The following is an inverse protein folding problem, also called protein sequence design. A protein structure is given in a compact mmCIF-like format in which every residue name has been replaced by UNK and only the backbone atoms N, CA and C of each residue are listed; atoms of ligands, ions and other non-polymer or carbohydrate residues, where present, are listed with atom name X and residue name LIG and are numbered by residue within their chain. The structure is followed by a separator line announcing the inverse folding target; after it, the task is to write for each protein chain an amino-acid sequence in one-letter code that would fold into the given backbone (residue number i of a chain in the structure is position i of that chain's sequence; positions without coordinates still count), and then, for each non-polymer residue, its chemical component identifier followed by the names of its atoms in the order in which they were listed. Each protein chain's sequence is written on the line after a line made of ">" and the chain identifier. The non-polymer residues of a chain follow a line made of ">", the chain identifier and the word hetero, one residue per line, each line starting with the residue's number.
data_IF_597755697131
#
_entry.id   IF_597755697131
#
_cell.length_a   1.000
_cell.length_b   1.000
_cell.length_c   1.000
_cell.angle_alpha   90.00
_cell.angle_beta   90.00
_cell.angle_gamma   90.00
#
_symmetry.space_group_name_H-M   'P 1'
#
loop_
_entity.id
_entity.type
_entity.pdbx_description
1 polymer ?
#
# COMPACT_ATOMS: atom_id res chain seq x y z
N UNK A 1 2.74 -41.28 -4.17
CA UNK A 1 2.92 -40.43 -4.86
C UNK A 1 2.77 -39.03 -4.47
N UNK A 2 3.25 -37.93 -4.37
CA UNK A 2 2.31 -36.17 -4.57
C UNK A 2 1.07 -36.22 -5.48
N UNK A 3 0.16 -36.31 -4.56
CA UNK A 3 -1.39 -36.31 -5.13
C UNK A 3 -1.65 -34.73 -5.44
N UNK A 4 -1.09 -33.95 -5.19
CA UNK A 4 -1.80 -32.30 -5.34
C UNK A 4 -1.59 -31.95 -6.78
N UNK A 5 -2.85 -31.33 -6.74
CA UNK A 5 -3.29 -30.78 -8.05
C UNK A 5 -2.73 -30.48 -8.60
N UNK A 6 -1.76 -29.48 -8.68
CA UNK A 6 -0.31 -28.76 -9.43
C UNK A 6 0.11 -30.25 -10.10
N UNK A 7 0.63 -31.18 -9.44
CA UNK A 7 1.33 -32.36 -9.68
C UNK A 7 0.44 -32.90 -11.16
N UNK A 8 -0.66 -33.67 -10.64
CA UNK A 8 -1.57 -34.33 -10.91
C UNK A 8 -1.63 -33.32 -12.79
N UNK A 9 -1.76 -32.08 -12.61
CA UNK A 9 -2.11 -31.32 -13.70
C UNK A 9 -0.74 -30.90 -15.07
N UNK A 10 0.95 -31.16 -14.26
CA UNK A 10 1.78 -31.32 -14.58
C UNK A 10 2.07 -32.37 -15.43
N UNK A 11 1.13 -33.86 -14.83
CA UNK A 11 1.34 -35.34 -15.05
C UNK A 11 0.16 -35.28 -16.76
N UNK A 12 -0.72 -34.46 -16.22
CA UNK A 12 -1.94 -34.11 -17.73
C UNK A 12 -1.26 -33.39 -19.20
N UNK A 13 -0.59 -32.53 -18.73
CA UNK A 13 0.69 -31.83 -19.96
C UNK A 13 1.18 -32.53 -20.48
N UNK A 14 2.10 -33.21 -19.35
CA UNK A 14 3.60 -34.33 -20.10
C UNK A 14 2.03 -35.03 -21.59
N UNK A 15 1.17 -35.87 -20.34
CA UNK A 15 0.71 -37.18 -21.37
C UNK A 15 -0.08 -36.21 -22.39
N UNK A 16 -0.57 -35.25 -22.46
CA UNK A 16 -1.10 -34.49 -23.59
C UNK A 16 -0.12 -33.74 -24.77
N UNK A 17 1.12 -34.06 -24.40
CA UNK A 17 2.28 -33.90 -25.42
C UNK A 17 2.85 -34.74 -25.51
N UNK A 18 2.85 -35.85 -25.50
CA UNK A 18 2.93 -37.36 -25.69
C UNK A 18 1.74 -37.59 -27.02
N UNK A 19 1.02 -36.59 -27.21
CA UNK A 19 -0.13 -36.56 -27.96
C UNK A 19 -1.34 -38.12 -27.79
N UNK A 20 -1.83 -38.31 -26.36
CA UNK A 20 -2.56 -39.10 -25.38
C UNK A 20 -4.35 -38.68 -25.54
N UNK A 21 -4.95 -39.59 -26.01
CA UNK A 21 -6.46 -38.65 -25.72
C UNK A 21 -6.45 -38.04 -24.37
N UNK A 22 -7.65 -37.59 -24.27
CA UNK A 22 -7.84 -36.75 -22.86
C UNK A 22 -8.87 -38.41 -22.20
N UNK A 23 -9.28 -39.66 -22.97
CA UNK A 23 -10.04 -40.68 -22.57
C UNK A 23 -8.78 -41.50 -21.73
N UNK A 24 -7.54 -42.02 -22.84
CA UNK A 24 -6.43 -42.72 -22.24
C UNK A 24 -5.85 -42.05 -20.98
N UNK A 25 -5.18 -40.54 -21.18
CA UNK A 25 -4.76 -39.77 -20.07
C UNK A 25 -5.89 -39.86 -18.62
N UNK A 26 -7.26 -40.08 -18.66
CA UNK A 26 -8.07 -40.23 -17.51
C UNK A 26 -7.74 -41.78 -16.55
N UNK A 27 -8.27 -42.84 -17.75
CA UNK A 27 -7.39 -44.49 -17.55
C UNK A 27 -6.34 -44.36 -16.68
N UNK A 28 -4.93 -44.04 -17.31
CA UNK A 28 -3.69 -43.54 -16.49
C UNK A 28 -3.79 -43.10 -15.09
N UNK A 29 -4.72 -42.19 -15.18
CA UNK A 29 -4.12 -40.96 -14.00
C UNK A 29 -5.36 -41.92 -13.16
N UNK A 30 -6.30 -42.41 -13.52
CA UNK A 30 -6.94 -43.08 -12.67
C UNK A 30 -6.37 -44.18 -11.81
N UNK A 31 -5.16 -45.12 -12.89
CA UNK A 31 -4.61 -46.26 -12.34
C UNK A 31 -3.54 -46.23 -11.45
N UNK A 32 -3.14 -45.17 -11.39
CA UNK A 32 -1.87 -44.27 -10.44
C UNK A 32 -2.44 -43.66 -9.42
N UNK A 33 -3.48 -42.55 -9.48
CA UNK A 33 -3.88 -41.77 -8.60
C UNK A 33 -5.16 -42.73 -7.79
N UNK A 34 -5.69 -43.42 -8.36
CA UNK A 34 -6.51 -43.78 -7.93
C UNK A 34 -7.87 -43.22 -7.35
N UNK A 35 -8.43 -43.12 -6.07
CA UNK A 35 -9.58 -42.26 -5.80
C UNK A 35 -8.85 -40.83 -5.56
N UNK A 36 -7.77 -40.30 -4.97
CA UNK A 36 -6.98 -38.84 -5.62
C UNK A 36 -7.25 -38.45 -6.46
N UNK A 37 -7.47 -38.97 -7.70
CA UNK A 37 -7.30 -38.96 -9.18
C UNK A 37 -8.48 -37.76 -9.33
N UNK A 38 -7.73 -36.30 -10.30
CA UNK A 38 -8.85 -35.65 -10.64
C UNK A 38 -10.49 -35.81 -11.60
N UNK A 39 -11.24 -35.46 -11.21
CA UNK A 39 -12.14 -36.25 -12.11
C UNK A 39 -12.54 -35.50 -13.62
N UNK A 40 -12.92 -36.85 -13.88
CA UNK A 40 -12.93 -36.67 -15.61
C UNK A 40 -13.17 -35.32 -16.00
N UNK A 41 -14.27 -34.55 -15.72
CA UNK A 41 -14.77 -32.93 -16.03
C UNK A 41 -13.37 -31.92 -16.39
N UNK A 42 -12.43 -32.11 -15.12
CA UNK A 42 -11.02 -31.38 -14.85
C UNK A 42 -10.05 -32.17 -16.05
N UNK A 43 -9.88 -33.33 -15.71
CA UNK A 43 -8.99 -33.45 -16.67
C UNK A 43 -9.17 -33.08 -18.07
N UNK A 44 -10.45 -33.44 -18.85
CA UNK A 44 -11.05 -33.09 -19.92
C UNK A 44 -10.88 -31.51 -20.18
N UNK A 45 -11.14 -30.74 -19.68
CA UNK A 45 -10.97 -29.02 -19.66
C UNK A 45 -9.60 -28.65 -19.66
N UNK A 46 -8.37 -29.35 -18.42
CA UNK A 46 -7.22 -29.19 -19.37
C UNK A 46 -6.68 -29.83 -20.54
N UNK A 47 -6.74 -30.63 -21.26
CA UNK A 47 -6.33 -31.06 -22.03
C UNK A 47 -6.81 -29.85 -23.59
N UNK A 48 -8.22 -29.47 -23.10
CA UNK A 48 -8.62 -27.98 -24.24
C UNK A 48 -7.67 -27.49 -23.80
N UNK A 49 -7.79 -26.90 -22.36
CA UNK A 49 -6.60 -25.53 -22.01
C UNK A 49 -5.52 -26.18 -22.81
N UNK A 50 -4.69 -27.13 -22.83
CA UNK A 50 -3.07 -27.42 -23.88
C UNK A 50 -3.56 -26.85 -24.87
N UNK A 51 -4.19 -27.35 -25.69
CA UNK A 51 -4.78 -26.90 -27.45
C UNK A 51 -4.47 -25.60 -27.39
N UNK A 52 -5.55 -24.37 -26.56
CA UNK A 52 -5.30 -23.37 -26.36
C UNK A 52 -3.86 -22.13 -25.88
N UNK A 53 -2.57 -23.11 -25.95
CA UNK A 53 -1.55 -22.73 -25.85
C UNK A 53 -1.55 -22.23 -24.11
N UNK A 54 -2.65 -22.35 -23.17
CA UNK A 54 -2.52 -21.96 -21.99
C UNK A 54 -1.51 -22.95 -20.86
N UNK A 55 -0.23 -23.03 -21.13
CA UNK A 55 0.74 -24.18 -20.42
C UNK A 55 0.70 -23.54 -19.24
N UNK A 56 0.14 -22.46 -18.38
CA UNK A 56 0.57 -21.98 -16.94
C UNK A 56 -0.33 -23.07 -16.81
N UNK A 57 0.31 -23.54 -16.09
CA UNK A 57 -0.27 -24.65 -14.24
C UNK A 57 -0.45 -24.09 -13.19
N UNK A 58 -0.14 -22.94 -13.11
CA UNK A 58 -0.39 -21.92 -11.98
C UNK A 58 -1.55 -21.38 -12.43
N UNK A 59 -2.60 -21.49 -11.40
CA UNK A 59 -4.03 -20.71 -11.07
C UNK A 59 -3.19 -18.95 -11.51
N UNK A 60 -4.17 -18.26 -12.87
CA UNK A 60 -4.03 -16.91 -13.16
C UNK A 60 -4.55 -16.35 -11.96
N UNK A 61 -4.23 -15.11 -11.86
CA UNK A 61 -4.97 -14.28 -10.48
C UNK A 61 -6.61 -14.24 -11.18
N UNK A 62 -7.18 -14.96 -10.41
CA UNK A 62 -8.28 -14.78 -10.94
C UNK A 62 -8.74 -13.32 -10.60
N UNK A 63 -9.85 -12.45 -11.52
CA UNK A 63 -10.32 -11.84 -12.00
C UNK A 63 -10.92 -11.37 -10.38
N UNK A 64 -10.81 -10.88 -9.36
CA UNK A 64 -11.39 -10.61 -8.08
C UNK A 64 -12.23 -9.98 -8.32
N UNK A 65 -13.34 -9.59 -7.57
CA UNK A 65 -14.18 -8.67 -8.22
C UNK A 65 -13.59 -7.07 -7.72
N UNK A 66 -13.89 -6.90 -9.48
CA UNK A 66 -13.14 -5.30 -9.56
C UNK A 66 -14.05 -4.65 -9.22
N UNK A 67 -13.70 -3.44 -7.39
CA UNK A 67 -13.96 -2.71 -6.85
C UNK A 67 -14.49 -1.72 -7.92
N UNK A 68 -16.01 -2.05 -8.94
CA UNK A 68 -16.14 -1.00 -10.16
C UNK A 68 -16.67 0.18 -9.78
N UNK A 69 -16.72 0.64 -7.99
CA UNK A 69 -16.72 1.81 -7.59
C UNK A 69 -15.78 3.17 -7.67
N UNK A 70 -14.37 2.31 -7.95
CA UNK A 70 -13.06 3.38 -8.09
C UNK A 70 -13.02 4.00 -9.10
N UNK A 71 -13.74 5.06 -9.58
CA UNK A 71 -13.03 5.77 -10.78
C UNK A 71 -12.53 6.52 -10.80
N UNK A 72 -11.34 6.81 -11.74
CA UNK A 72 -11.07 8.00 -11.60
C UNK A 72 -11.03 9.40 -10.86
N UNK A 73 -11.78 9.80 -11.49
CA UNK A 73 -12.94 11.06 -10.72
C UNK A 73 -12.91 10.94 -9.18
N UNK A 74 -14.02 9.85 -8.80
CA UNK A 74 -13.55 9.55 -7.43
C UNK A 74 -12.69 9.71 -6.43
N UNK A 75 -11.93 9.36 -7.33
CA UNK A 75 -9.91 9.13 -6.32
C UNK A 75 -9.20 10.63 -6.44
N UNK A 76 -9.66 11.47 -7.49
CA UNK A 76 -9.43 13.03 -7.53
C UNK A 76 -10.49 13.76 -6.38
N UNK A 77 -11.64 13.34 -6.29
CA UNK A 77 -12.48 14.20 -5.68
C UNK A 77 -12.27 13.90 -4.27
N UNK A 78 -12.09 12.55 -3.75
CA UNK A 78 -11.45 12.12 -2.38
C UNK A 78 -9.96 12.97 -2.04
N UNK A 79 -8.97 13.07 -3.27
CA UNK A 79 -7.97 13.49 -3.19
C UNK A 79 -8.06 15.23 -3.09
N UNK A 80 -9.15 16.21 -3.56
CA UNK A 80 -9.63 17.22 -3.10
C UNK A 80 -10.05 17.26 -1.53
N UNK A 81 -10.76 16.91 -1.16
CA UNK A 81 -11.13 16.82 0.03
C UNK A 81 -10.10 16.77 1.18
N UNK A 82 -8.66 16.08 1.18
CA UNK A 82 -8.11 15.58 1.73
C UNK A 82 -6.99 17.07 1.72
N UNK A 83 -6.77 17.61 0.10
CA UNK A 83 -5.98 18.91 0.55
C UNK A 83 -6.96 19.88 0.51
N UNK A 84 -8.07 20.08 1.30
CA UNK A 84 -9.00 21.11 1.15
C UNK A 84 -8.75 21.46 3.22
N UNK A 85 -9.04 19.98 3.75
CA UNK A 85 -8.90 19.43 4.79
C UNK A 85 -8.22 18.89 5.04
N UNK A 86 -7.21 18.49 5.60
CA UNK A 86 -6.28 17.66 6.31
C UNK A 86 -6.27 16.86 7.39
N UNK A 87 -7.18 17.40 8.37
CA UNK A 87 -7.73 17.00 9.19
C UNK A 87 -9.62 16.07 9.27
N UNK A 88 -9.80 16.15 7.62
CA UNK A 88 -11.17 15.27 7.39
C UNK A 88 -10.93 13.82 7.55
N UNK A 89 -12.10 13.45 8.33
CA UNK A 89 -12.40 12.16 8.65
C UNK A 89 -12.76 10.91 7.48
N UNK A 90 -12.70 9.65 7.61
CA UNK A 90 -12.77 8.69 6.23
C UNK A 90 -14.53 8.45 6.42
N UNK A 91 -15.24 8.43 8.02
CA UNK A 91 -16.48 8.87 7.34
C UNK A 91 -17.07 10.23 7.12
N UNK A 92 -16.14 11.33 6.95
CA UNK A 92 -17.12 12.64 6.55
C UNK A 92 -16.74 12.35 5.16
N UNK A 93 -15.95 11.66 4.43
CA UNK A 93 -15.33 11.76 3.04
C UNK A 93 -16.16 10.36 2.46
N UNK A 94 -16.75 9.57 2.91
CA UNK A 94 -17.47 8.57 2.97
C UNK A 94 -19.56 9.22 2.73
N UNK A 95 -19.56 10.23 4.09
CA UNK A 95 -20.86 10.96 3.93
C UNK A 95 -20.88 11.87 2.44
N UNK A 96 -19.91 12.34 2.07
CA UNK A 96 -20.09 13.99 1.13
C UNK A 96 -19.66 13.29 -0.06
N UNK A 97 -19.24 12.08 -0.05
CA UNK A 97 -19.17 11.11 -1.64
C UNK A 97 -20.31 10.28 -1.88
N UNK A 98 -20.74 9.70 -0.75
CA UNK A 98 -21.69 8.70 -1.08
C UNK A 98 -21.19 7.28 -1.30
N UNK A 99 -20.43 7.43 -0.08
CA UNK A 99 -18.70 6.35 -0.81
C UNK A 99 -19.06 5.28 0.70
N UNK A 100 -19.08 3.86 0.19
CA UNK A 100 -18.70 2.92 1.48
C UNK A 100 -17.48 3.20 1.83
N UNK A 101 -17.47 3.49 3.33
CA UNK A 101 -16.28 3.71 4.34
C UNK A 101 -15.07 3.02 3.99
N UNK A 102 -15.25 1.45 3.75
CA UNK A 102 -14.13 0.76 3.38
C UNK A 102 -13.36 0.72 1.87
N UNK A 103 -14.30 1.39 1.22
CA UNK A 103 -13.67 2.13 -0.49
C UNK A 103 -12.70 3.49 -0.02
N UNK A 104 -13.31 4.38 0.43
CA UNK A 104 -12.37 5.38 0.89
C UNK A 104 -11.22 5.38 1.10
N UNK A 105 -11.21 3.76 2.76
CA UNK A 105 -10.13 3.57 3.51
C UNK A 105 -9.06 2.82 2.39
N UNK A 106 -9.58 1.87 1.72
CA UNK A 106 -8.79 1.63 0.69
C UNK A 106 -7.72 2.60 -1.10
N UNK A 107 -9.09 3.46 -1.04
CA UNK A 107 -8.71 4.82 -1.91
C UNK A 107 -7.58 5.82 -1.74
N UNK A 108 -6.90 5.97 -0.07
CA UNK A 108 -6.59 6.78 0.70
C UNK A 108 -5.39 6.19 0.85
N UNK A 109 -5.47 5.07 1.20
CA UNK A 109 -4.17 3.67 1.73
C UNK A 109 -3.54 2.98 0.39
N UNK A 110 -4.22 2.25 -0.63
CA UNK A 110 -3.62 2.14 -2.03
C UNK A 110 -4.01 2.59 -2.91
N UNK A 111 -4.09 3.65 -3.02
CA UNK A 111 -4.31 4.26 -4.25
C UNK A 111 -3.73 5.97 -4.36
N UNK A 112 -4.08 6.61 -3.11
CA UNK A 112 -3.40 7.65 -3.19
C UNK A 112 -2.04 7.56 -2.07
N UNK A 113 -1.57 6.60 -1.51
CA UNK A 113 -0.61 6.29 -0.50
C UNK A 113 -0.32 6.98 0.69
N UNK A 114 -1.55 7.95 0.70
CA UNK A 114 -1.55 8.56 2.31
C UNK A 114 -1.68 7.45 3.35
N UNK A 115 -1.26 8.02 4.64
CA UNK A 115 -1.20 7.12 5.84
C UNK A 115 -1.73 8.75 6.88
N UNK A 116 -2.60 8.08 8.00
CA UNK A 116 -2.60 9.33 9.12
C UNK A 116 -1.55 9.47 10.28
N UNK A 117 -1.18 10.55 10.61
CA UNK A 117 0.28 11.10 11.25
C UNK A 117 -0.88 12.01 12.45
N UNK A 118 -0.53 11.86 13.86
CA UNK A 118 -0.47 12.21 14.78
C UNK A 118 0.26 14.16 14.62
N UNK A 119 -0.79 14.77 14.73
CA UNK A 119 -0.74 16.21 14.93
C UNK A 119 0.42 16.61 16.24
N UNK A 120 1.35 17.22 16.16
CA UNK A 120 2.24 17.67 16.81
C UNK A 120 1.70 18.76 17.76
N UNK A 121 1.92 18.46 19.42
CA UNK A 121 1.78 19.68 20.18
C UNK A 121 2.46 20.32 20.35
N UNK A 122 1.53 21.94 20.04
CA UNK A 122 2.22 22.91 20.60
C UNK A 122 2.06 23.78 21.85
N UNK A 123 2.93 24.09 22.46
CA UNK A 123 2.28 24.75 24.05
C UNK A 123 1.99 25.54 23.86
N UNK A 124 1.95 26.55 23.00
CA UNK A 124 1.35 27.60 23.05
C UNK A 124 1.00 28.72 22.00
N UNK A 125 -0.45 28.96 21.90
CA UNK A 125 -1.03 29.55 20.63
C UNK A 125 0.00 31.03 20.57
N UNK A 126 0.46 31.57 19.72
CA UNK A 126 1.12 32.82 19.49
C UNK A 126 0.62 33.92 18.84
N UNK A 127 0.72 34.84 19.20
CA UNK A 127 0.14 36.14 18.49
C UNK A 127 0.88 36.57 17.75
N UNK A 128 0.90 36.91 16.45
CA UNK A 128 1.12 37.71 15.12
C UNK A 128 2.54 38.32 15.49
N UNK A 129 2.73 39.57 16.54
CA UNK A 129 3.34 40.28 17.03
C UNK A 129 4.64 39.28 17.97
N UNK A 130 4.18 38.07 18.68
CA UNK A 130 4.96 37.33 19.44
C UNK A 130 5.81 36.31 17.85
N UNK A 131 5.42 36.15 17.16
CA UNK A 131 5.61 35.38 16.04
C UNK A 131 7.04 36.31 14.87
N UNK A 132 6.76 37.27 14.86
CA UNK A 132 7.66 38.18 14.55
C UNK A 132 8.58 38.97 15.58
N UNK A 133 8.42 38.66 16.24
CA UNK A 133 9.92 38.97 17.76
C UNK A 133 10.86 37.61 17.64
N UNK A 134 9.98 36.51 17.92
CA UNK A 134 10.77 35.20 17.49
C UNK A 134 11.38 35.06 16.28
N UNK A 135 11.12 35.36 14.87
CA UNK A 135 11.91 35.65 13.90
C UNK A 135 12.63 36.42 13.74
N UNK A 136 12.93 37.88 14.46
CA UNK A 136 13.72 39.04 14.21
C UNK A 136 14.84 38.34 15.53
N UNK A 137 14.88 37.77 16.61
CA UNK A 137 15.69 37.14 17.52
C UNK A 137 16.19 36.24 17.01
N UNK A 138 16.13 35.14 16.27
CA UNK A 138 16.61 34.37 15.09
C UNK A 138 17.22 34.55 14.53
N UNK A 139 16.44 35.66 13.52
CA UNK A 139 17.73 36.19 12.21
C UNK A 139 18.82 37.27 12.86
N UNK A 140 18.25 38.11 13.89
CA UNK A 140 19.75 38.36 14.44
C UNK A 140 20.78 37.81 15.10
N UNK A 141 20.33 36.72 15.80
CA UNK A 141 21.46 35.56 16.55
C UNK A 141 22.12 35.02 15.12
N UNK A 142 21.40 34.61 14.11
CA UNK A 142 22.28 34.18 12.52
C UNK A 142 23.06 34.89 12.44
N UNK A 143 23.32 36.59 12.03
CA UNK A 143 23.51 37.26 11.79
C UNK A 143 25.00 37.61 12.84
N UNK A 144 24.81 37.44 13.95
CA UNK A 144 26.15 37.76 14.73
C UNK A 144 26.68 36.74 14.72
N UNK A 145 26.32 35.48 14.47
CA UNK A 145 27.06 34.37 14.60
C UNK A 145 28.02 34.23 12.98
N UNK A 146 27.80 34.96 11.64
CA UNK A 146 27.85 35.08 10.99
C UNK A 146 29.03 36.52 11.11
N UNK A 147 28.89 37.34 11.89
CA UNK A 147 30.00 38.48 11.29
C UNK A 147 31.05 38.42 13.01
N UNK A 148 31.20 37.52 13.49
CA UNK A 148 32.09 37.59 14.51
C UNK A 148 32.24 36.17 15.05
N UNK A 149 33.26 34.90 14.92
CA UNK A 149 33.06 34.00 15.00
C UNK A 149 33.36 33.99 17.01
N UNK A 150 34.35 34.71 17.47
CA UNK A 150 35.15 34.84 18.75
C UNK A 150 34.30 35.38 19.67
N UNK A 151 32.97 36.04 19.38
CA UNK A 151 31.95 36.16 20.99
C UNK A 151 31.13 35.60 21.57
N UNK A 152 31.28 34.31 21.25
CA UNK A 152 30.18 33.14 21.38
C UNK A 152 30.07 33.43 23.05
N UNK A 153 30.69 33.75 24.23
CA UNK A 153 30.67 33.56 25.66
C UNK A 153 31.18 34.73 25.93
N UNK A 154 30.06 35.40 25.87
CA UNK A 154 30.45 36.65 27.20
C UNK A 154 28.22 36.88 27.09
N UNK A 155 27.46 36.10 26.49
CA UNK A 155 25.89 35.72 26.98
C UNK A 155 25.58 34.73 27.40
N UNK A 156 25.79 33.71 28.01
CA UNK A 156 26.13 32.39 28.56
C UNK A 156 25.58 32.28 29.89
N UNK A 157 24.02 33.37 30.70
CA UNK A 157 24.00 33.76 31.79
C UNK A 157 22.42 33.31 31.94
N UNK A 158 21.53 33.16 30.30
CA UNK A 158 19.93 33.16 30.53
C UNK A 158 19.76 31.55 30.18
N UNK A 159 20.30 30.78 29.67
CA UNK A 159 19.24 29.66 28.85
C UNK A 159 19.85 28.30 29.50
N UNK A 160 20.09 28.30 30.93
CA UNK A 160 19.84 27.07 31.78
C UNK A 160 18.25 26.42 32.17
N UNK A 161 17.91 26.38 31.36
CA UNK A 161 16.82 25.24 31.91
C UNK A 161 16.56 24.16 30.60
N UNK A 162 15.95 23.19 30.73
CA UNK A 162 15.50 22.47 30.33
C UNK A 162 16.37 21.88 28.58
N UNK A 163 17.41 21.03 29.04
CA UNK A 163 17.43 19.73 27.90
C UNK A 163 16.69 18.64 28.29
N UNK A 164 15.73 18.58 27.54
CA UNK A 164 14.24 16.99 27.67
C UNK A 164 14.38 17.07 26.36
N UNK A 165 15.84 15.94 26.15
CA UNK A 165 15.47 15.17 25.09
C UNK A 165 14.21 15.19 24.41
N UNK A 166 13.94 14.91 22.69
CA UNK A 166 13.18 14.52 22.18
C UNK A 166 13.65 14.38 20.71
N UNK A 167 13.91 13.03 20.35
CA UNK A 167 14.20 12.34 19.27
C UNK A 167 13.80 13.10 18.03
N UNK A 168 14.32 13.70 17.12
CA UNK A 168 14.08 13.89 15.68
C UNK A 168 13.32 12.41 15.05
N UNK A 169 12.22 13.02 14.74
CA UNK A 169 11.77 12.01 13.98
C UNK A 169 11.06 13.22 12.29
N UNK A 170 11.80 13.16 11.43
CA UNK A 170 11.11 13.71 9.70
C UNK A 170 10.51 12.84 9.60
N UNK A 171 9.29 13.29 8.82
CA UNK A 171 8.10 12.63 7.91
C UNK A 171 9.45 12.75 6.65
N UNK A 172 9.16 11.54 6.40
CA UNK A 172 10.04 11.28 4.76
C UNK A 172 8.81 10.56 4.10
N UNK A 173 8.22 11.36 3.51
CA UNK A 173 7.45 10.33 2.11
C UNK A 173 8.23 9.29 1.64
N UNK A 174 8.46 8.15 2.30
CA UNK A 174 7.83 6.99 0.85
C UNK A 174 7.11 6.93 0.16
N UNK A 175 7.51 7.74 -1.12
CA UNK A 175 7.15 6.56 -2.12
C UNK A 175 7.43 5.38 -2.56
N UNK A 176 6.59 4.50 -2.32
CA UNK A 176 7.36 3.37 -3.26
C UNK A 176 6.19 3.34 -4.26
#
# INVERSE_FOLDING_TARGET
>A
MDSSRSVQIAVIHFLRAEAEHASQIYHRMKEVYGEQCLAWCTIFRWCQRYEVERLNIKDLPRPGQAHIVTNSATISDVEVLIRQNRRITIRGIAHELSIRKGTVHDIIHKKLGYCKVCAQWVPKHLSENQKTTRMDVYLIQQFLHRSHPLLSYALGSVYQCQWRLFIVVLFHMNCN
#
